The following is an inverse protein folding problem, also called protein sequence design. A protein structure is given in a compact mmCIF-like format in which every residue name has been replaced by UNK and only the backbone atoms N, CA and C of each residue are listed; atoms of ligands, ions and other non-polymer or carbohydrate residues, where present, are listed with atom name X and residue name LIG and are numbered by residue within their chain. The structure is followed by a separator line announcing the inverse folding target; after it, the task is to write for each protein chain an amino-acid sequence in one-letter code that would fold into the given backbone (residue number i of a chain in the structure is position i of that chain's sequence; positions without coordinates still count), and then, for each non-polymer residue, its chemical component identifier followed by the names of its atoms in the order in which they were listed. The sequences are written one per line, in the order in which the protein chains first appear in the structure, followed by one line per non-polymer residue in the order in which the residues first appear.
data_IF_911342595690
#
_entry.id   IF_911342595690
#
_cell.length_a   1.000
_cell.length_b   1.000
_cell.length_c   1.000
_cell.angle_alpha   90.00
_cell.angle_beta   90.00
_cell.angle_gamma   90.00
#
_symmetry.space_group_name_H-M   'P 1'
#
loop_
_entity.id
_entity.type
_entity.pdbx_description
1 polymer ?
#
# COMPACT_ATOMS: atom_id res chain seq x y z
N UNK A 1 19.27 -8.04 16.86
CA UNK A 1 19.25 -8.56 15.42
C UNK A 1 18.80 -9.48 14.98
N UNK A 2 18.00 -9.78 13.96
CA UNK A 2 17.29 -10.67 13.00
C UNK A 2 17.11 -12.14 13.55
N UNK A 3 18.47 -12.48 13.26
CA UNK A 3 18.77 -13.87 13.37
C UNK A 3 19.46 -14.63 14.70
N UNK A 4 20.09 -13.59 15.64
CA UNK A 4 19.53 -13.81 16.79
C UNK A 4 18.09 -14.63 17.74
N UNK A 5 17.46 -13.54 17.43
CA UNK A 5 15.63 -13.59 18.12
C UNK A 5 15.48 -14.94 17.30
N UNK A 6 15.43 -14.93 16.02
CA UNK A 6 14.98 -16.53 15.16
C UNK A 6 15.62 -17.58 15.94
N UNK A 7 16.54 -17.81 16.38
CA UNK A 7 17.41 -18.62 16.68
C UNK A 7 17.19 -19.06 18.04
N UNK A 8 16.55 -18.39 18.81
CA UNK A 8 16.41 -17.96 20.34
C UNK A 8 14.72 -18.69 20.21
N UNK A 9 13.68 -18.07 18.97
CA UNK A 9 12.46 -18.98 18.75
C UNK A 9 12.70 -20.48 18.35
N UNK A 10 13.68 -20.62 17.98
CA UNK A 10 13.75 -21.96 17.53
C UNK A 10 14.06 -23.07 19.03
N UNK A 11 14.47 -22.56 19.97
CA UNK A 11 15.33 -22.85 21.24
C UNK A 11 17.06 -23.46 20.92
N UNK A 12 17.42 -22.66 20.05
CA UNK A 12 19.11 -22.47 19.92
C UNK A 12 19.40 -21.00 20.25
N UNK A 13 20.47 -21.48 20.84
CA UNK A 13 21.22 -20.49 21.97
C UNK A 13 22.62 -20.65 21.81
N UNK A 14 23.34 -21.59 20.82
CA UNK A 14 24.51 -22.11 20.57
C UNK A 14 25.00 -21.69 18.98
N UNK A 15 24.20 -21.77 18.36
CA UNK A 15 24.79 -22.09 16.73
C UNK A 15 24.75 -20.51 16.44
N UNK A 16 25.70 -20.65 15.40
CA UNK A 16 26.30 -18.97 15.24
C UNK A 16 25.22 -18.49 13.93
N UNK A 17 25.20 -17.03 13.59
CA UNK A 17 24.83 -16.87 12.70
C UNK A 17 25.88 -16.69 11.74
N UNK A 18 26.19 -16.23 10.43
CA UNK A 18 27.27 -16.32 9.27
C UNK A 18 27.59 -15.05 9.09
N UNK A 19 28.41 -14.33 8.49
CA UNK A 19 28.38 -13.13 7.96
C UNK A 19 27.13 -13.18 7.16
N UNK A 20 26.11 -11.38 7.42
CA UNK A 20 25.46 -11.22 6.42
C UNK A 20 25.95 -10.72 5.17
N UNK A 21 25.82 -11.59 4.44
CA UNK A 21 26.20 -10.91 2.38
C UNK A 21 24.87 -10.30 1.82
N UNK A 22 25.54 -8.65 1.16
CA UNK A 22 24.49 -8.44 0.47
C UNK A 22 24.37 -8.77 -0.72
N UNK A 23 22.98 -9.44 -1.49
CA UNK A 23 23.06 -9.90 -3.07
C UNK A 23 22.37 -8.76 -3.36
N UNK A 24 22.94 -7.78 -4.00
CA UNK A 24 21.67 -6.95 -4.55
C UNK A 24 21.33 -5.76 -3.79
N UNK A 25 19.66 -6.00 -3.66
CA UNK A 25 18.83 -5.11 -2.84
C UNK A 25 18.65 -6.09 -1.92
N UNK A 26 19.16 -7.46 -1.79
CA UNK A 26 19.01 -8.21 -0.59
C UNK A 26 19.67 -8.75 0.30
N UNK A 27 19.27 -9.08 1.58
CA UNK A 27 20.15 -9.17 2.73
C UNK A 27 20.21 -10.71 3.11
N UNK A 28 21.46 -11.48 2.50
CA UNK A 28 20.79 -13.07 3.09
C UNK A 28 22.00 -13.03 4.83
N UNK A 29 21.24 -13.83 5.08
CA UNK A 29 21.32 -14.34 6.67
C UNK A 29 21.52 -15.84 6.31
N UNK A 30 22.66 -16.60 6.50
CA UNK A 30 22.90 -17.78 6.92
C UNK A 30 23.44 -18.24 8.31
N UNK A 31 22.93 -19.46 8.81
CA UNK A 31 22.84 -20.06 9.80
C UNK A 31 23.74 -21.22 10.21
N UNK A 32 24.80 -21.59 11.23
CA UNK A 32 25.76 -22.55 10.94
C UNK A 32 24.80 -23.68 11.20
N UNK A 33 24.10 -23.91 12.18
CA UNK A 33 22.87 -25.20 11.77
C UNK A 33 21.29 -24.94 11.15
N UNK A 34 21.34 -25.72 11.27
CA UNK A 34 19.76 -26.56 10.89
C UNK A 34 18.61 -26.79 11.83
N UNK A 35 17.78 -25.64 11.64
CA UNK A 35 16.57 -25.24 12.75
C UNK A 35 15.39 -25.31 12.07
N UNK A 36 14.46 -25.41 12.98
CA UNK A 36 13.13 -26.08 12.53
C UNK A 36 12.27 -23.91 12.88
N UNK A 37 11.32 -24.03 12.46
CA UNK A 37 10.17 -22.50 12.46
C UNK A 37 9.15 -23.00 12.21
N UNK A 38 8.22 -21.99 13.14
CA UNK A 38 6.70 -21.51 12.92
C UNK A 38 6.09 -20.35 12.48
N UNK A 39 5.80 -20.32 11.21
CA UNK A 39 5.48 -19.13 10.44
C UNK A 39 4.87 -18.01 10.99
N UNK A 40 3.88 -18.22 12.01
CA UNK A 40 3.50 -16.71 12.96
C UNK A 40 4.66 -16.51 14.08
N UNK A 41 5.38 -16.85 14.78
CA UNK A 41 6.92 -16.72 15.47
C UNK A 41 7.65 -16.24 14.55
N UNK A 42 7.95 -16.88 13.44
CA UNK A 42 9.11 -16.10 12.54
C UNK A 42 8.46 -14.61 12.16
N UNK A 43 7.43 -14.35 11.31
CA UNK A 43 6.88 -13.26 11.32
C UNK A 43 7.06 -12.26 12.26
N UNK A 44 6.63 -12.55 13.58
CA UNK A 44 6.35 -11.62 14.77
C UNK A 44 7.32 -11.54 15.38
N UNK A 45 8.84 -12.39 15.21
CA UNK A 45 10.22 -12.00 15.91
C UNK A 45 10.56 -10.88 14.95
N UNK A 46 10.79 -11.39 13.35
CA UNK A 46 11.07 -10.33 12.70
C UNK A 46 10.38 -8.72 12.97
N UNK A 47 9.36 -8.64 12.54
CA UNK A 47 8.27 -7.47 12.28
C UNK A 47 8.52 -6.70 13.78
N UNK A 48 8.74 -7.16 15.01
CA UNK A 48 9.15 -6.42 16.44
C UNK A 48 10.30 -5.74 16.52
N UNK A 49 11.48 -6.57 15.75
CA UNK A 49 12.69 -6.38 15.04
C UNK A 49 13.06 -5.04 14.16
N UNK A 50 12.20 -5.07 13.47
CA UNK A 50 12.46 -4.00 12.14
C UNK A 50 11.68 -2.69 13.01
N UNK A 51 10.70 -3.08 13.69
CA UNK A 51 10.03 -2.19 14.61
C UNK A 51 10.78 -1.48 14.97
N UNK A 52 11.58 -1.92 16.01
CA UNK A 52 12.36 -1.46 17.44
C UNK A 52 13.43 -1.00 16.47
N UNK A 53 14.11 -1.55 15.64
CA UNK A 53 15.01 -0.87 15.02
C UNK A 53 14.78 0.35 13.83
N UNK A 54 13.95 0.72 13.80
CA UNK A 54 13.35 0.69 12.79
C UNK A 54 14.06 1.12 11.13
N UNK A 55 14.42 0.13 10.79
CA UNK A 55 15.11 0.19 9.70
C UNK A 55 14.46 -0.02 8.40
N UNK A 56 12.98 -0.19 8.26
CA UNK A 56 12.08 -0.59 6.87
C UNK A 56 10.46 -0.12 7.15
N UNK A 57 9.81 0.54 6.46
CA UNK A 57 8.77 0.72 6.34
C UNK A 57 7.69 -0.55 5.88
N UNK A 58 8.38 -1.30 4.70
CA UNK A 58 7.94 -2.52 3.94
C UNK A 58 8.96 -2.79 3.14
N UNK A 59 8.72 -4.43 3.31
CA UNK A 59 9.66 -5.58 2.73
C UNK A 59 9.45 -6.43 3.17
N UNK A 60 10.11 -7.80 2.33
CA UNK A 60 9.68 -9.01 1.68
C UNK A 60 11.02 -9.86 2.72
N UNK A 61 10.44 -10.86 2.96
CA UNK A 61 11.29 -11.79 3.85
C UNK A 61 10.86 -13.20 2.97
N UNK A 62 11.92 -14.03 2.86
CA UNK A 62 12.22 -15.05 2.01
C UNK A 62 12.74 -16.40 2.52
N UNK A 63 11.95 -17.43 2.83
CA UNK A 63 13.08 -18.48 3.22
C UNK A 63 13.53 -19.50 2.25
N UNK A 64 14.77 -19.98 2.20
CA UNK A 64 15.20 -20.79 0.86
C UNK A 64 15.84 -21.87 1.76
N UNK A 65 15.97 -22.42 1.36
CA UNK A 65 16.69 -23.94 1.48
C UNK A 65 18.32 -23.49 1.27
N UNK A 66 19.05 -23.84 1.74
CA UNK A 66 20.55 -23.73 1.29
C UNK A 66 20.71 -24.62 0.28
N UNK A 67 20.70 -25.76 -0.08
CA UNK A 67 21.10 -26.41 -1.09
C UNK A 67 20.59 -26.36 -2.27
N UNK A 68 19.10 -25.89 -2.39
CA UNK A 68 18.03 -25.73 -3.59
C UNK A 68 17.90 -24.01 -4.24
N UNK A 69 18.16 -23.26 -3.16
CA UNK A 69 17.38 -21.73 -2.97
C UNK A 69 16.00 -22.09 -3.31
N UNK A 70 15.38 -23.58 -3.15
CA UNK A 70 13.78 -23.17 -3.16
C UNK A 70 13.64 -22.25 -2.01
N UNK A 71 12.11 -21.16 -2.58
CA UNK A 71 11.88 -20.38 -1.36
C UNK A 71 10.84 -21.55 -1.06
N UNK A 72 10.58 -22.16 0.08
CA UNK A 72 9.86 -22.72 1.36
C UNK A 72 9.01 -21.65 1.56
N UNK A 73 9.38 -20.73 2.45
CA UNK A 73 8.01 -19.68 2.96
C UNK A 73 8.64 -18.43 2.37
N UNK A 74 7.38 -17.30 2.59
CA UNK A 74 7.45 -16.00 1.92
C UNK A 74 6.76 -14.91 2.43
N UNK A 75 7.03 -13.84 2.91
CA UNK A 75 6.00 -13.08 3.37
C UNK A 75 6.57 -11.41 3.26
N UNK A 76 5.27 -10.49 2.76
CA UNK A 76 5.41 -9.23 2.70
C UNK A 76 5.03 -8.17 3.89
N UNK A 77 5.64 -7.62 4.66
CA UNK A 77 5.05 -6.65 5.55
C UNK A 77 5.54 -5.14 5.50
N UNK A 78 3.85 -4.78 5.35
CA UNK A 78 3.53 -3.29 5.14
C UNK A 78 3.25 -2.59 6.30
N UNK A 79 3.59 -1.43 6.32
CA UNK A 79 3.18 -0.15 7.41
C UNK A 79 1.87 0.36 7.20
N UNK A 80 0.98 0.25 5.81
CA UNK A 80 0.35 1.23 5.32
C UNK A 80 -1.23 -0.09 5.30
N UNK A 81 -1.07 -1.22 5.03
CA UNK A 81 -1.90 -1.70 5.22
C UNK A 81 -1.79 -3.21 6.13
N UNK A 82 -2.38 -3.38 7.26
CA UNK A 82 -2.59 -4.73 7.88
C UNK A 82 -2.91 -5.76 7.23
N UNK A 83 -1.27 -6.31 6.53
CA UNK A 83 -1.38 -7.67 5.99
C UNK A 83 -1.52 -8.80 6.63
N UNK A 84 -2.82 -9.03 7.46
CA UNK A 84 -3.30 -9.89 8.47
C UNK A 84 -3.04 -11.19 7.78
N UNK A 85 -2.88 -11.52 6.44
CA UNK A 85 -2.48 -12.51 5.57
C UNK A 85 -0.93 -13.19 6.46
N UNK A 86 -0.44 -13.85 7.34
CA UNK A 86 0.16 -14.77 7.74
C UNK A 86 0.03 -16.13 6.71
N UNK A 87 0.19 -16.65 5.84
CA UNK A 87 0.06 -17.95 5.58
C UNK A 87 0.61 -19.19 6.05
N UNK A 88 -0.26 -20.07 6.36
CA UNK A 88 0.45 -21.03 7.10
C UNK A 88 0.65 -20.79 8.68
N UNK A 89 0.38 -20.44 9.05
CA UNK A 89 0.39 -19.53 10.88
C UNK A 89 0.90 -20.91 12.09
N UNK A 90 0.12 -21.92 11.79
CA UNK A 90 0.40 -23.05 12.82
C UNK A 90 0.94 -23.73 12.14
N UNK A 91 1.47 -24.19 10.89
CA UNK A 91 2.40 -25.45 10.56
C UNK A 91 4.00 -25.06 10.72
N UNK A 92 4.36 -25.96 11.81
CA UNK A 92 5.65 -26.16 11.86
C UNK A 92 6.34 -26.78 10.38
N UNK A 93 7.41 -26.28 10.21
CA UNK A 93 7.94 -26.00 9.30
C UNK A 93 9.41 -27.28 9.71
N UNK A 94 9.98 -28.25 9.08
CA UNK A 94 10.75 -28.98 9.59
C UNK A 94 11.92 -28.62 9.75
N UNK A 95 12.80 -29.54 10.44
CA UNK A 95 14.02 -29.11 10.92
C UNK A 95 15.65 -29.14 9.13
N UNK A 96 15.75 -27.74 9.19
CA UNK A 96 16.55 -27.99 8.00
C UNK A 96 17.15 -27.25 7.62
N UNK A 97 18.23 -27.20 7.03
CA UNK A 97 18.91 -25.95 6.30
C UNK A 97 18.51 -25.08 5.91
N UNK A 98 18.18 -23.54 6.59
CA UNK A 98 17.65 -22.68 5.80
C UNK A 98 18.22 -21.39 5.55
N UNK A 99 18.22 -20.55 4.54
CA UNK A 99 18.75 -18.86 5.25
C UNK A 99 17.81 -18.15 4.60
N UNK A 100 17.79 -16.70 5.37
CA UNK A 100 16.92 -15.93 4.91
C UNK A 100 16.84 -14.91 4.09
N UNK A 101 16.15 -14.09 3.36
CA UNK A 101 16.62 -13.22 2.32
C UNK A 101 15.58 -12.07 2.80
N UNK A 102 16.64 -10.91 3.10
CA UNK A 102 15.43 -9.80 3.96
C UNK A 102 15.88 -8.83 2.37
N UNK A 103 14.49 -8.16 1.95
CA UNK A 103 14.73 -7.26 1.18
C UNK A 103 14.08 -6.11 1.76
N UNK A 104 14.46 -4.47 1.62
CA UNK A 104 14.04 -3.54 1.76
C UNK A 104 13.19 -2.41 0.75
N UNK A 105 12.02 -2.78 0.89
CA UNK A 105 10.81 -1.98 -0.53
C UNK A 105 10.87 -0.63 -0.05
N UNK A 106 10.47 -0.29 0.98
CA UNK A 106 10.61 1.37 1.61
C UNK A 106 11.46 1.09 2.73
N UNK A 107 12.56 2.22 2.69
CA UNK A 107 13.14 2.58 4.07
C UNK A 107 12.48 3.64 4.53
N UNK A 108 13.43 3.54 5.30
CA UNK A 108 12.34 4.40 7.21
C UNK A 108 13.37 6.13 7.08
N UNK A 109 12.67 6.54 6.93
CA UNK A 109 13.17 7.93 6.89
C UNK A 109 13.96 9.12 7.86
N UNK A 110 13.75 7.79 9.18
CA UNK A 110 14.70 8.32 10.75
C UNK A 110 15.95 7.53 10.60
N UNK A 111 16.12 6.67 9.63
CA UNK A 111 17.59 6.24 9.53
C UNK A 111 18.16 6.59 8.03
N UNK A 112 17.73 7.31 7.56
CA UNK A 112 18.24 7.79 5.71
C UNK A 112 19.28 9.35 6.07
N UNK A 113 19.24 9.43 7.84
CA UNK A 113 20.49 10.53 7.81
C UNK A 113 21.68 9.98 8.81
N UNK A 114 21.78 8.93 8.39
CA UNK A 114 23.26 7.86 9.20
C UNK A 114 23.87 7.52 8.42
N UNK A 115 23.30 7.25 6.76
CA UNK A 115 24.33 6.77 5.98
C UNK A 115 24.85 7.39 4.74
N UNK A 116 24.69 9.27 5.09
CA UNK A 116 25.64 9.98 3.91
C UNK A 116 26.72 10.30 4.54
N UNK A 117 27.80 8.96 4.77
CA UNK A 117 29.19 8.80 4.99
C UNK A 117 29.62 9.92 3.54
N UNK A 118 30.33 10.96 3.84
CA UNK A 118 30.66 11.94 3.09
C UNK A 118 31.91 11.39 1.84
N UNK A 119 31.53 12.00 0.77
CA UNK A 119 32.52 11.86 -0.64
C UNK A 119 32.72 13.20 0.23
N UNK A 120 34.25 13.43 0.01
CA UNK A 120 34.88 14.04 -0.22
C UNK A 120 35.29 14.75 -1.33
N UNK A 121 35.59 16.53 -1.86
CA UNK A 121 36.67 17.43 -2.23
C UNK A 121 36.84 18.41 -1.67
N UNK A 122 37.83 18.27 -1.61
CA UNK A 122 38.59 19.42 -1.72
C UNK A 122 38.40 21.14 -2.20
N UNK A 123 38.71 21.92 -1.09
CA UNK A 123 39.18 22.85 -2.05
C UNK A 123 38.09 24.40 -2.72
N UNK A 124 37.41 25.03 -1.94
CA UNK A 124 37.82 26.54 -2.68
C UNK A 124 37.33 27.23 -1.23
N UNK A 125 38.55 28.56 -1.01
CA UNK A 125 38.26 29.58 -0.09
C UNK A 125 36.79 30.81 -0.51
N UNK A 126 36.09 30.67 0.43
CA UNK A 126 35.52 32.05 -0.01
C UNK A 126 35.50 32.63 1.76
N UNK A 127 36.73 33.65 1.97
CA UNK A 127 36.79 34.86 2.52
C UNK A 127 35.35 35.07 3.14
N UNK A 128 35.52 36.12 4.72
CA UNK A 128 35.16 37.28 5.02
C UNK A 128 33.46 37.66 4.91
N UNK A 129 32.46 36.98 5.35
CA UNK A 129 30.98 37.40 5.05
C UNK A 129 30.75 38.49 6.56
N UNK A 130 31.66 39.92 6.35
CA UNK A 130 31.06 40.50 7.81
C UNK A 130 29.29 40.40 8.11
N UNK A 131 29.47 40.39 9.69
CA UNK A 131 27.85 40.38 10.24
C UNK A 131 26.79 41.15 9.99
N UNK A 132 27.22 42.12 9.04
CA UNK A 132 26.11 42.76 8.52
C UNK A 132 25.50 42.22 7.48
N UNK A 133 26.07 41.58 7.04
CA UNK A 133 25.93 40.70 5.27
C UNK A 133 24.96 39.32 5.72
N UNK A 134 25.64 38.57 7.28
CA UNK A 134 24.96 37.36 7.64
C UNK A 134 23.28 37.88 7.78
N UNK A 135 23.07 38.76 8.62
CA UNK A 135 22.27 38.97 8.89
C UNK A 135 20.59 39.38 7.63
N UNK A 136 21.41 40.04 6.82
CA UNK A 136 20.80 40.31 5.75
C UNK A 136 20.13 39.26 4.66
N UNK A 137 21.04 38.39 4.57
CA UNK A 137 21.00 36.49 4.10
C UNK A 137 20.09 35.72 4.99
N UNK A 138 19.86 36.05 5.96
CA UNK A 138 18.68 35.14 7.24
C UNK A 138 17.54 35.83 6.93
N UNK A 139 17.72 37.31 6.93
CA UNK A 139 16.19 38.16 6.44
C UNK A 139 15.91 37.27 5.25
N UNK A 140 16.76 37.32 4.45
CA UNK A 140 15.73 37.24 3.15
C UNK A 140 15.71 35.84 2.46
N UNK A 141 16.26 34.86 3.04
CA UNK A 141 16.22 33.48 3.16
C UNK A 141 15.03 33.38 4.09
N UNK A 142 14.12 33.65 5.26
CA UNK A 142 13.47 34.07 6.53
C UNK A 142 12.04 34.01 5.27
N UNK A 143 11.95 35.23 4.21
CA UNK A 143 11.27 36.14 3.85
C UNK A 143 11.18 34.85 2.59
N UNK A 144 11.91 34.37 1.84
CA UNK A 144 11.70 33.29 0.71
C UNK A 144 11.12 32.10 1.32
N UNK A 145 11.16 31.66 2.42
CA UNK A 145 10.76 30.53 3.12
C UNK A 145 9.11 30.67 3.45
N UNK A 146 9.44 31.85 3.86
CA UNK A 146 7.43 32.66 3.73
C UNK A 146 6.85 32.77 2.86
N UNK A 147 7.19 32.83 1.55
CA UNK A 147 6.91 33.41 0.56
C UNK A 147 6.31 32.01 0.12
N UNK A 148 7.55 31.37 0.04
CA UNK A 148 7.42 29.65 -0.78
C UNK A 148 6.40 28.68 0.28
N UNK A 149 6.29 29.40 1.22
CA UNK A 149 5.32 28.65 2.48
C UNK A 149 3.92 28.98 2.00
N UNK A 150 3.78 30.16 1.86
CA UNK A 150 2.44 31.05 1.07
C UNK A 150 2.16 30.19 -0.08
N UNK A 151 3.25 30.50 -0.84
CA UNK A 151 2.89 29.52 -2.39
C UNK A 151 2.73 27.80 -2.20
N UNK A 152 3.24 27.18 -1.28
CA UNK A 152 2.92 26.01 -0.86
C UNK A 152 1.67 25.53 -0.69
N UNK A 153 1.27 26.80 0.57
CA UNK A 153 -0.14 26.55 1.41
C UNK A 153 -1.28 27.16 0.01
N UNK A 154 -0.99 28.39 -0.77
CA UNK A 154 -2.02 28.20 -2.04
C UNK A 154 -2.06 27.01 -3.16
N UNK A 155 -1.37 26.59 -3.21
CA UNK A 155 -0.80 25.26 -4.26
C UNK A 155 -1.25 23.48 -3.14
N UNK A 156 -1.25 23.89 -1.96
CA UNK A 156 -2.12 22.66 -1.45
C UNK A 156 -3.33 22.82 -1.11
N UNK A 157 -4.54 23.09 -1.69
CA UNK A 157 -5.81 22.33 -1.85
C UNK A 157 -5.33 21.57 -2.38
N UNK A 158 -4.54 20.19 -2.19
CA UNK A 158 -4.68 18.72 -2.70
C UNK A 158 -5.57 18.42 -2.06
N UNK A 159 -6.90 17.64 -2.41
CA UNK A 159 -7.57 16.97 -2.21
C UNK A 159 -7.02 15.88 -1.25
N UNK A 160 -7.16 15.95 0.26
CA UNK A 160 -6.49 14.67 0.96
C UNK A 160 -7.02 13.48 0.12
N UNK A 161 -6.46 12.60 -0.26
CA UNK A 161 -6.69 11.10 -0.56
C UNK A 161 -7.05 10.53 0.45
N UNK A 162 -8.63 11.00 0.48
CA UNK A 162 -9.23 10.01 1.42
C UNK A 162 -9.29 8.41 0.88
N UNK A 163 -9.02 7.55 1.81
CA UNK A 163 -8.81 5.97 1.13
C UNK A 163 -10.28 5.32 0.92
N UNK A 164 -11.08 6.06 1.16
CA UNK A 164 -12.68 6.32 1.18
C UNK A 164 -13.31 6.32 -0.24
N UNK A 165 -12.34 7.21 -1.47
CA UNK A 165 -12.69 7.86 -2.56
C UNK A 165 -12.07 6.64 -3.68
N UNK A 166 -13.06 6.23 -3.98
CA UNK A 166 -13.01 4.93 -5.42
C UNK A 166 -12.54 6.09 -6.62
N UNK A 167 -11.88 6.04 -7.03
CA UNK A 167 -11.49 6.87 -8.56
C UNK A 167 -12.38 6.05 -9.55
N UNK A 168 -13.42 6.78 -10.19
CA UNK A 168 -13.94 5.87 -11.56
C UNK A 168 -13.85 7.29 -12.57
N UNK A 169 -13.08 6.96 -13.05
CA UNK A 169 -12.87 8.16 -14.37
C UNK A 169 -12.47 9.07 -13.60
N UNK A 170 -13.14 10.71 -14.04
CA UNK A 170 -13.31 11.37 -13.29
C UNK A 170 -14.05 12.06 -12.40
N UNK A 171 -14.30 10.74 -11.71
CA UNK A 171 -15.66 10.62 -10.77
C UNK A 171 -14.71 10.03 -9.29
N UNK A 172 -14.79 10.47 -8.23
CA UNK A 172 -14.38 10.09 -7.23
C UNK A 172 -15.66 9.60 -6.20
N UNK A 173 -15.98 8.42 -6.00
CA UNK A 173 -17.27 8.14 -5.41
C UNK A 173 -16.50 7.96 -3.97
N UNK A 174 -16.96 8.39 -3.04
CA UNK A 174 -17.14 8.56 -1.40
C UNK A 174 -18.20 7.26 -0.96
N UNK A 175 -17.67 5.96 -0.95
CA UNK A 175 -18.36 5.16 -0.26
C UNK A 175 -19.36 5.48 1.17
N UNK A 176 -18.47 6.08 1.95
CA UNK A 176 -18.89 6.21 3.28
C UNK A 176 -19.86 7.22 3.26
N UNK A 177 -19.91 8.48 2.57
CA UNK A 177 -21.11 9.31 2.08
C UNK A 177 -22.29 9.12 1.09
N UNK A 178 -22.20 7.72 0.78
CA UNK A 178 -22.75 7.07 -0.74
C UNK A 178 -23.02 8.70 -1.53
N UNK A 179 -21.63 9.00 -2.10
CA UNK A 179 -21.61 10.56 -2.75
C UNK A 179 -20.96 10.27 -4.03
N UNK A 180 -21.00 10.60 -5.39
CA UNK A 180 -20.01 11.30 -6.67
C UNK A 180 -19.41 12.60 -6.71
N UNK A 181 -18.11 12.77 -6.30
CA UNK A 181 -17.47 13.56 -6.21
C UNK A 181 -16.84 14.15 -8.08
N UNK A 182 -17.26 14.78 -9.01
CA UNK A 182 -16.76 15.42 -9.61
C UNK A 182 -16.58 16.83 -10.25
N UNK A 183 -15.27 17.37 -10.63
CA UNK A 183 -14.69 18.09 -10.26
C UNK A 183 -15.36 19.30 -8.39
N UNK A 184 -16.38 20.28 -9.02
CA UNK A 184 -16.56 20.92 -7.79
C UNK A 184 -18.14 20.27 -7.61
N UNK A 185 -18.79 19.49 -7.58
CA UNK A 185 -19.99 19.01 -7.83
C UNK A 185 -20.30 18.16 -7.01
N UNK A 186 -20.95 18.16 -6.59
CA UNK A 186 -21.66 16.57 -5.56
C UNK A 186 -23.07 16.05 -5.59
N UNK A 187 -23.05 14.55 -6.10
CA UNK A 187 -23.96 14.02 -6.35
C UNK A 187 -24.17 13.09 -5.80
N UNK A 188 -25.72 13.14 -4.97
CA UNK A 188 -25.84 11.69 -3.52
C UNK A 188 -26.08 10.73 -4.35
N UNK A 189 -25.93 9.70 -3.89
CA UNK A 189 -26.19 8.29 -4.46
C UNK A 189 -27.34 7.80 -3.19
N UNK A 190 -28.26 7.04 -3.59
CA UNK A 190 -29.04 5.83 -2.22
C UNK A 190 -28.49 4.74 -2.12
N UNK A 191 -28.27 4.70 -0.86
CA UNK A 191 -27.84 3.23 -0.54
C UNK A 191 -27.50 2.04 -1.40
N UNK A 192 -28.66 1.78 -1.96
CA UNK A 192 -29.19 0.91 -2.94
C UNK A 192 -28.54 1.02 -4.56
N UNK A 193 -28.41 2.56 -4.83
CA UNK A 193 -27.67 3.31 -6.26
C UNK A 193 -26.07 2.83 -5.74
N UNK A 194 -25.18 3.23 -4.44
CA UNK A 194 -24.26 3.21 -4.11
C UNK A 194 -23.65 1.71 -4.17
N UNK A 195 -24.46 0.45 -3.45
CA UNK A 195 -23.90 -0.69 -3.66
C UNK A 195 -24.06 -1.10 -5.31
N UNK A 196 -24.66 -0.99 -6.05
CA UNK A 196 -25.26 -1.06 -7.62
C UNK A 196 -24.07 -0.89 -8.35
N UNK A 197 -23.64 0.60 -8.21
CA UNK A 197 -22.44 0.95 -8.52
C UNK A 197 -20.77 0.13 -8.10
N UNK A 198 -21.07 0.15 -6.72
CA UNK A 198 -19.57 -0.31 -5.74
C UNK A 198 -19.44 -1.76 -7.39
N UNK A 199 -20.78 -2.48 -7.06
CA UNK A 199 -20.88 -3.99 -7.77
C UNK A 199 -20.08 -4.20 -8.92
N UNK A 200 -21.23 -3.17 -9.98
CA UNK A 200 -20.18 -3.14 -11.25
C UNK A 200 -19.21 -2.20 -11.08
N UNK A 201 -18.30 -1.43 -10.38
CA UNK A 201 -17.18 -1.31 -10.31
C UNK A 201 -16.24 -2.21 -10.03
N UNK A 202 -16.44 -2.97 -9.31
CA UNK A 202 -15.58 -4.25 -8.63
C UNK A 202 -15.42 -5.45 -9.97
N UNK A 203 -16.16 -5.42 -10.78
CA UNK A 203 -15.99 -5.93 -12.30
C UNK A 203 -16.04 -4.87 -13.07
N UNK A 204 -15.19 -4.02 -13.03
CA UNK A 204 -15.39 -2.82 -14.10
C UNK A 204 -14.56 -3.40 -15.78
N UNK A 205 -15.46 -3.34 -16.71
CA UNK A 205 -14.91 -4.16 -17.80
C UNK A 205 -15.68 -5.51 -18.39
N UNK A 206 -16.35 -5.68 -17.21
CA UNK A 206 -16.90 -7.37 -16.86
C UNK A 206 -17.86 -7.33 -16.91
N UNK A 207 -18.73 -8.40 -17.30
CA UNK A 207 -20.70 -8.70 -17.90
C UNK A 207 -20.82 -8.90 -16.37
N UNK A 208 -21.80 -7.96 -15.54
CA UNK A 208 -22.28 -8.66 -14.13
C UNK A 208 -23.77 -9.18 -14.63
N UNK A 209 -23.98 -10.47 -14.62
CA UNK A 209 -25.22 -10.77 -14.87
C UNK A 209 -26.53 -10.40 -14.02
N UNK A 210 -28.08 -10.22 -14.35
CA UNK A 210 -28.67 -9.49 -13.86
C UNK A 210 -29.33 -10.32 -13.10
N UNK A 211 -29.26 -11.64 -12.82
CA UNK A 211 -29.23 -12.43 -11.54
C UNK A 211 -28.54 -12.01 -10.35
N UNK A 212 -27.30 -11.89 -10.45
CA UNK A 212 -26.03 -12.03 -9.68
C UNK A 212 -26.27 -10.42 -9.04
N UNK A 213 -26.38 -9.30 -9.77
CA UNK A 213 -26.54 -7.58 -9.31
C UNK A 213 -28.07 -7.71 -8.37
N UNK A 214 -29.23 -8.52 -8.78
CA UNK A 214 -30.54 -8.49 -7.96
C UNK A 214 -30.27 -9.36 -6.70
N UNK A 215 -29.21 -10.34 -6.96
CA UNK A 215 -29.04 -11.00 -5.53
C UNK A 215 -28.10 -10.23 -4.88
N UNK A 216 -27.19 -9.84 -4.91
CA UNK A 216 -26.28 -8.95 -4.01
C UNK A 216 -26.55 -8.04 -3.79
N UNK A 217 -27.37 -6.89 -4.54
CA UNK A 217 -28.07 -5.52 -4.29
C UNK A 217 -29.56 -5.88 -3.26
N UNK A 218 -29.89 -7.13 -3.90
CA UNK A 218 -32.02 -6.92 -3.21
C UNK A 218 -31.62 -8.08 -2.72
N UNK A 219 -30.85 -9.58 -2.79
CA UNK A 219 -31.33 -10.61 -2.29
C UNK A 219 -32.26 -11.42 -0.84
N UNK A 220 -32.29 -10.06 0.03
CA UNK A 220 -32.98 -10.23 1.11
C UNK A 220 -34.68 -9.65 0.66
N UNK A 221 -34.50 -9.11 0.18
CA UNK A 221 -36.06 -8.73 -0.40
C UNK A 221 -36.46 -8.88 -1.46
N UNK A 222 -37.91 -10.36 -0.93
CA UNK A 222 -38.03 -11.21 -1.51
C UNK A 222 -38.73 -10.98 -3.37
N UNK A 223 -38.17 -11.57 -3.89
CA UNK A 223 -38.98 -11.80 -5.35
C UNK A 223 -39.61 -10.81 -6.11
N UNK A 224 -39.43 -9.76 -5.91
CA UNK A 224 -40.10 -8.76 -7.11
C UNK A 224 -39.30 -7.26 -7.23
N UNK A 225 -38.29 -7.58 -7.71
CA UNK A 225 -37.54 -6.69 -8.00
C UNK A 225 -37.01 -6.73 -9.51
N UNK A 226 -37.33 -7.13 -10.13
CA UNK A 226 -36.52 -7.11 -11.28
C UNK A 226 -37.00 -5.73 -12.12
N UNK A 227 -37.59 -5.04 -12.58
CA UNK A 227 -38.61 -4.22 -12.47
C UNK A 227 -37.77 -2.71 -12.49
N UNK A 228 -37.14 -3.14 -11.00
CA UNK A 228 -36.27 -2.05 -10.25
C UNK A 228 -34.98 -1.76 -10.51
N UNK A 229 -34.41 -2.65 -10.81
CA UNK A 229 -33.08 -2.87 -11.43
C UNK A 229 -32.66 -2.07 -12.42
N UNK A 230 -33.10 -1.91 -13.73
CA UNK A 230 -33.63 -0.43 -14.96
C UNK A 230 -33.62 0.48 -14.52
N UNK A 231 -34.37 0.70 -13.94
CA UNK A 231 -34.95 2.29 -13.04
C UNK A 231 -33.48 2.37 -12.31
N UNK A 232 -32.66 1.78 -11.69
CA UNK A 232 -31.52 2.15 -10.80
C UNK A 232 -30.60 2.36 -11.81
N UNK A 233 -30.40 1.39 -12.76
CA UNK A 233 -29.19 1.48 -13.66
C UNK A 233 -30.12 3.00 -14.68
N UNK A 234 -31.02 3.47 -15.10
CA UNK A 234 -30.94 4.98 -15.54
C UNK A 234 -30.76 5.41 -15.13
N UNK A 235 -31.28 5.90 -13.11
CA UNK A 235 -30.50 6.91 -12.65
C UNK A 235 -28.75 6.67 -12.66
N UNK A 236 -28.47 6.15 -12.53
CA UNK A 236 -26.87 5.94 -12.19
C UNK A 236 -26.10 6.14 -13.77
N UNK A 237 -26.99 6.19 -14.64
CA UNK A 237 -26.35 6.40 -16.47
C UNK A 237 -26.34 7.99 -16.18
N UNK A 238 -28.16 8.53 -15.65
CA UNK A 238 -27.90 9.76 -15.63
C UNK A 238 -26.74 11.10 -14.69
N UNK A 239 -26.43 10.24 -13.60
CA UNK A 239 -25.40 10.63 -12.60
C UNK A 239 -24.32 10.62 -13.02
N UNK A 240 -23.81 9.85 -13.73
CA UNK A 240 -21.82 9.54 -14.60
C UNK A 240 -22.19 10.39 -16.10
N UNK A 241 -23.12 11.19 -16.15
CA UNK A 241 -23.55 11.05 -17.62
C UNK A 241 -22.19 12.52 -17.98
N UNK A 242 -21.53 13.11 -16.66
CA UNK A 242 -20.53 14.06 -16.92
C UNK A 242 -19.08 13.71 -17.31
N UNK A 243 -18.84 12.42 -16.98
CA UNK A 243 -17.80 11.52 -17.49
C UNK A 243 -17.90 10.87 -18.77
N UNK A 244 -17.91 11.18 -19.84
CA UNK A 244 -17.62 10.45 -21.33
C UNK A 244 -16.82 9.39 -21.19
N UNK A 245 -15.95 8.77 -20.21
CA UNK A 245 -15.21 7.89 -20.59
C UNK A 245 -16.01 6.80 -19.61
N UNK A 246 -16.71 6.82 -18.92
CA UNK A 246 -17.78 5.85 -17.66
C UNK A 246 -18.86 5.78 -18.03
N UNK A 247 -19.16 4.51 -18.88
CA UNK A 247 -20.67 4.02 -19.15
C UNK A 247 -21.39 2.95 -18.72
N UNK A 248 -22.28 2.56 -18.04
CA UNK A 248 -23.20 1.55 -17.48
C UNK A 248 -23.38 0.96 -19.53
N UNK A 249 -23.03 -0.04 -19.59
CA UNK A 249 -23.70 -0.65 -21.21
C UNK A 249 -24.83 -1.72 -20.79
N UNK A 250 -25.54 -1.99 -21.75
CA UNK A 250 -26.36 -3.20 -21.51
C UNK A 250 -25.71 -4.14 -22.29
N UNK A 251 -26.03 -5.37 -21.87
CA UNK A 251 -25.66 -6.71 -22.61
C UNK A 251 -26.84 -7.35 -22.89
N UNK A 252 -27.43 -7.43 -24.30
CA UNK A 252 -28.98 -8.13 -24.15
C UNK A 252 -28.76 -9.28 -23.77
N UNK A 253 -29.83 -9.87 -23.37
CA UNK A 253 -30.02 -11.37 -22.72
C UNK A 253 -28.87 -11.60 -21.24
N UNK A 254 -28.18 -10.80 -20.85
CA UNK A 254 -27.28 -11.27 -19.85
C UNK A 254 -26.94 -10.34 -18.32
N UNK A 255 -26.58 -8.87 -18.50
CA UNK A 255 -26.77 -8.35 -17.78
C UNK A 255 -26.31 -6.63 -18.18
N UNK A 256 -25.59 -6.38 -17.43
CA UNK A 256 -24.43 -4.96 -17.21
C UNK A 256 -23.42 -4.60 -17.01
N UNK A 257 -22.94 -3.92 -17.79
CA UNK A 257 -21.35 -3.99 -17.94
C UNK A 257 -20.96 -2.23 -17.33
N UNK A 258 -20.23 -2.12 -16.72
CA UNK A 258 -19.56 -0.79 -16.40
C UNK A 258 -18.46 -0.40 -17.22
N UNK A 259 -18.25 0.31 -18.47
CA UNK A 259 -16.72 0.29 -19.21
C UNK A 259 -16.32 1.99 -18.71
N UNK A 260 -14.97 1.59 -18.58
CA UNK A 260 -14.07 3.28 -18.20
C UNK A 260 -12.82 2.67 -19.24
N UNK A 261 -12.65 3.37 -20.06
CA UNK A 261 -11.56 4.16 -20.92
C UNK A 261 -10.44 4.28 -19.91
N UNK A 262 -9.61 3.85 -19.57
CA UNK A 262 -8.76 4.55 -18.97
C UNK A 262 -7.70 5.31 -19.60
#
# INVERSE_FOLDING_TARGET
MIGHQLLLSSADSTSRILPIVKENDRYRIHFESPFEFIPEELVATIDSVVKETNIAISYIVEVEKCETEEVVYSFKMDNLEKSDIIPCRARLQPKFCYSLLFTIIEKSAANAKLLSGTEDPSNDSITGISKTKLVIIMGLSLLLVMILFLLWKRRNKRTSIDPNLIPIGAYHFDKRNTELLIRDQRIELTSKEADLLLLLYSDANTTVEREVILNMVWGDEGGYVGRTLDVFISKLRKKLEFDSKVKIVNIRGVGYKLVMDV
#
